data_IF_676201403620
#
_entry.id   IF_676201403620
#
_cell.length_a   1.000
_cell.length_b   1.000
_cell.length_c   1.000
_cell.angle_alpha   90.00
_cell.angle_beta   90.00
_cell.angle_gamma   90.00
#
_symmetry.space_group_name_H-M   'P 1'
#
loop_
_entity.id
_entity.type
_entity.pdbx_description
1 polymer ?
#
# COMPACT_ATOMS: atom_id res chain seq x y z
N UNK A 1 46.94 -40.51 11.61
CA UNK A 1 46.84 -38.87 10.85
C UNK A 1 45.50 -38.61 10.67
N UNK A 2 45.41 -37.61 11.34
CA UNK A 2 44.25 -36.84 10.31
C UNK A 2 43.03 -36.64 10.11
N UNK A 3 42.03 -36.70 11.00
CA UNK A 3 40.65 -36.25 10.20
C UNK A 3 40.47 -35.18 9.81
N UNK A 4 40.24 -34.66 8.70
CA UNK A 4 40.18 -33.23 8.14
C UNK A 4 38.95 -32.63 8.68
N UNK A 5 39.44 -31.94 9.94
CA UNK A 5 38.87 -30.84 10.59
C UNK A 5 37.69 -30.00 9.50
N UNK A 6 36.27 -30.35 9.11
CA UNK A 6 35.53 -29.86 8.45
C UNK A 6 34.62 -28.57 9.50
N UNK A 7 35.64 -27.64 9.44
CA UNK A 7 35.03 -26.46 10.07
C UNK A 7 34.11 -25.69 9.07
N UNK A 8 32.97 -26.57 8.88
CA UNK A 8 32.20 -25.65 8.55
C UNK A 8 31.56 -24.31 8.84
N UNK A 9 32.59 -23.15 8.20
CA UNK A 9 31.97 -21.97 8.68
C UNK A 9 30.77 -21.70 8.98
N UNK A 10 30.24 -20.88 9.38
CA UNK A 10 28.55 -20.45 9.72
C UNK A 10 28.02 -19.66 8.64
N UNK A 11 27.69 -20.15 7.87
CA UNK A 11 27.41 -18.82 6.63
C UNK A 11 26.75 -18.20 6.74
N UNK A 12 26.36 -17.80 8.39
CA UNK A 12 25.87 -16.38 8.96
C UNK A 12 27.62 -15.23 9.35
N UNK A 13 28.26 -16.21 8.98
CA UNK A 13 29.99 -14.79 9.35
C UNK A 13 29.78 -14.08 7.75
N UNK A 14 29.55 -14.72 6.75
CA UNK A 14 29.78 -13.77 5.72
C UNK A 14 28.67 -12.87 5.22
N UNK A 15 27.46 -13.51 6.06
CA UNK A 15 26.35 -12.33 5.95
C UNK A 15 26.22 -11.49 6.81
N UNK A 16 27.31 -11.63 8.30
CA UNK A 16 26.70 -10.71 8.91
C UNK A 16 27.89 -9.38 8.59
N UNK A 17 29.20 -10.01 8.07
CA UNK A 17 30.22 -9.05 7.13
C UNK A 17 29.50 -8.45 6.21
N UNK A 18 28.72 -9.07 5.67
CA UNK A 18 28.58 -8.04 3.81
C UNK A 18 27.25 -7.17 4.61
N UNK A 19 26.45 -7.47 5.58
CA UNK A 19 25.68 -6.02 6.36
C UNK A 19 26.19 -4.98 7.12
N UNK A 20 27.43 -5.69 7.75
CA UNK A 20 28.12 -4.57 8.43
C UNK A 20 28.64 -3.40 7.71
N UNK A 21 29.24 -4.05 6.37
CA UNK A 21 29.81 -3.68 5.28
C UNK A 21 28.75 -2.43 4.54
N UNK A 22 27.28 -2.80 4.03
CA UNK A 22 26.50 -2.29 3.46
C UNK A 22 25.96 -1.19 4.54
N UNK A 23 25.62 -1.26 6.12
CA UNK A 23 25.32 -0.45 6.96
C UNK A 23 26.38 0.68 6.73
N UNK A 24 27.73 0.07 6.97
CA UNK A 24 28.51 1.84 6.81
C UNK A 24 28.80 2.70 6.10
N UNK A 25 28.33 1.79 4.89
CA UNK A 25 27.98 2.44 3.36
C UNK A 25 26.85 3.68 3.06
N UNK A 26 25.59 3.24 4.54
CA UNK A 26 24.62 3.68 4.62
C UNK A 26 22.89 2.93 3.58
N UNK A 27 23.96 1.90 3.55
CA UNK A 27 22.80 1.13 2.04
C UNK A 27 21.69 0.15 3.03
N UNK A 28 20.79 0.23 3.77
CA UNK A 28 20.22 -0.16 5.00
C UNK A 28 19.03 -0.74 3.89
N UNK A 29 18.40 -0.33 2.91
CA UNK A 29 17.75 -1.45 2.45
C UNK A 29 18.21 -2.63 1.58
N UNK A 30 19.44 -2.32 1.43
CA UNK A 30 20.29 -3.55 0.84
C UNK A 30 20.76 -4.25 1.57
N UNK A 31 20.89 -3.83 2.67
CA UNK A 31 21.40 -4.36 4.50
C UNK A 31 20.39 -5.51 4.55
N UNK A 32 18.81 -4.98 4.41
CA UNK A 32 17.82 -5.42 4.62
C UNK A 32 17.56 -7.12 2.99
N UNK A 33 17.57 -6.37 2.56
CA UNK A 33 17.30 -7.48 1.49
C UNK A 33 18.18 -8.58 1.96
N UNK A 34 19.57 -8.82 1.89
CA UNK A 34 20.75 -9.63 2.11
C UNK A 34 19.91 -10.53 3.65
N UNK A 35 19.67 -9.65 4.33
CA UNK A 35 19.09 -10.12 6.15
C UNK A 35 18.17 -11.29 5.52
N UNK A 36 16.98 -10.70 4.78
CA UNK A 36 15.70 -11.43 4.44
C UNK A 36 15.79 -12.60 3.42
N UNK A 37 17.45 -12.12 2.36
CA UNK A 37 17.45 -13.74 1.68
C UNK A 37 17.91 -14.53 2.96
N UNK A 38 19.26 -13.95 3.74
CA UNK A 38 19.77 -15.07 4.79
C UNK A 38 18.71 -16.23 5.68
N UNK A 39 17.46 -15.21 5.92
CA UNK A 39 16.31 -15.72 6.92
C UNK A 39 15.44 -16.99 5.89
N UNK A 40 15.78 -16.91 4.54
CA UNK A 40 14.85 -17.50 3.17
C UNK A 40 15.86 -19.04 3.85
N UNK A 41 17.09 -18.85 4.38
CA UNK A 41 17.70 -20.18 4.14
C UNK A 41 18.02 -20.88 5.54
N UNK A 42 17.51 -19.95 6.04
CA UNK A 42 17.41 -20.08 7.91
C UNK A 42 16.75 -19.61 8.40
N UNK A 43 15.43 -19.79 8.66
CA UNK A 43 13.90 -19.14 8.60
C UNK A 43 13.97 -18.99 10.54
N UNK A 44 14.73 -20.03 11.31
CA UNK A 44 14.33 -19.67 12.97
C UNK A 44 15.94 -19.31 13.50
N UNK A 45 16.53 -18.23 13.29
CA UNK A 45 17.61 -17.76 13.68
C UNK A 45 17.09 -16.41 13.83
N UNK A 46 17.11 -16.41 15.41
CA UNK A 46 16.86 -15.17 16.47
C UNK A 46 17.98 -14.04 15.99
N UNK A 47 19.17 -14.43 16.00
CA UNK A 47 20.13 -13.26 15.44
C UNK A 47 19.57 -12.82 14.25
N UNK A 48 18.76 -13.05 13.20
CA UNK A 48 18.68 -12.87 11.67
C UNK A 48 17.54 -12.17 12.23
N UNK A 49 16.31 -12.14 13.04
CA UNK A 49 15.16 -11.67 12.99
C UNK A 49 15.33 -10.42 13.69
N UNK A 50 16.65 -10.34 14.96
CA UNK A 50 16.87 -9.14 15.53
C UNK A 50 17.13 -8.44 14.58
N UNK A 51 18.22 -8.76 13.89
CA UNK A 51 18.81 -7.48 13.17
C UNK A 51 18.20 -7.15 11.99
N UNK A 52 16.79 -8.02 11.23
CA UNK A 52 16.26 -7.16 10.60
C UNK A 52 15.14 -6.28 11.09
N UNK A 53 14.62 -6.79 12.25
CA UNK A 53 14.32 -5.67 13.23
C UNK A 53 14.54 -4.34 13.45
N UNK A 54 16.02 -4.08 13.98
CA UNK A 54 16.62 -3.00 14.05
C UNK A 54 16.88 -2.45 12.93
N UNK A 55 17.22 -3.26 11.98
CA UNK A 55 17.44 -2.20 10.58
C UNK A 55 16.06 -1.68 9.62
N UNK A 56 14.87 -2.16 10.05
CA UNK A 56 13.31 -1.82 9.63
C UNK A 56 13.16 -0.47 10.54
N UNK A 57 13.48 -0.69 12.05
CA UNK A 57 13.48 0.53 12.80
C UNK A 57 13.96 1.76 12.26
N UNK A 58 15.52 0.95 12.79
CA UNK A 58 16.07 2.37 12.01
C UNK A 58 15.85 3.31 10.21
N UNK A 59 15.18 2.53 9.49
CA UNK A 59 14.59 2.87 8.51
C UNK A 59 13.68 3.62 8.22
N UNK A 60 12.63 2.72 9.23
CA UNK A 60 11.38 3.80 9.55
C UNK A 60 11.45 5.23 10.23
N UNK A 61 12.70 5.49 11.23
CA UNK A 61 13.34 6.26 11.58
C UNK A 61 13.04 7.16 10.91
N UNK A 62 14.39 7.03 9.74
CA UNK A 62 14.87 7.83 9.04
C UNK A 62 13.65 8.50 7.54
N UNK A 63 12.60 7.67 7.57
CA UNK A 63 11.77 7.51 6.67
C UNK A 63 10.61 8.93 7.07
N UNK A 64 10.53 8.38 8.84
CA UNK A 64 9.60 9.64 9.64
C UNK A 64 10.23 10.89 9.55
N UNK A 65 11.68 10.94 9.44
CA UNK A 65 12.25 12.17 9.61
C UNK A 65 12.08 12.77 8.50
N UNK A 66 12.41 12.14 7.31
CA UNK A 66 12.31 12.61 5.76
C UNK A 66 11.20 13.20 5.26
N UNK A 67 10.32 12.83 5.92
CA UNK A 67 8.48 13.22 5.94
C UNK A 67 8.56 14.83 6.63
N UNK A 68 9.68 14.68 7.66
CA UNK A 68 9.21 16.11 8.48
C UNK A 68 8.60 16.01 9.79
N UNK A 69 8.37 14.24 9.84
CA UNK A 69 7.69 14.01 11.38
C UNK A 69 6.53 12.82 11.26
N UNK A 70 6.17 12.40 11.80
CA UNK A 70 5.01 11.64 11.65
C UNK A 70 3.59 12.22 12.27
N UNK A 71 3.94 13.42 13.08
CA UNK A 71 2.60 14.16 13.32
C UNK A 71 2.21 14.96 12.16
N UNK A 72 2.84 15.12 11.24
CA UNK A 72 2.65 16.19 10.09
C UNK A 72 1.17 15.48 9.50
N UNK A 73 0.16 16.45 9.06
CA UNK A 73 -0.70 15.77 8.38
C UNK A 73 -0.39 16.01 7.00
N UNK A 74 -0.93 14.68 6.05
CA UNK A 74 -0.63 14.10 4.51
C UNK A 74 -1.69 15.09 3.83
N UNK A 75 -0.19 15.95 2.94
CA UNK A 75 -1.16 16.78 1.91
C UNK A 75 -1.66 15.94 0.49
N UNK A 76 -2.51 16.66 0.17
CA UNK A 76 -3.05 16.37 -1.44
C UNK A 76 -1.50 15.55 -2.03
N UNK A 77 -1.79 14.12 -2.97
CA UNK A 77 -0.80 13.41 -3.40
C UNK A 77 -0.56 14.37 -4.76
N UNK A 78 0.59 14.52 -4.80
CA UNK A 78 0.93 15.25 -6.37
C UNK A 78 0.21 14.12 -7.30
N UNK A 79 -0.31 14.54 -8.36
CA UNK A 79 -1.00 13.64 -9.80
C UNK A 79 -0.04 12.81 -10.23
N UNK A 80 1.39 13.23 -10.52
CA UNK A 80 2.49 12.47 -11.11
C UNK A 80 3.09 11.48 -9.98
N UNK A 81 2.61 11.32 -8.93
CA UNK A 81 3.14 9.84 -7.96
C UNK A 81 2.53 8.47 -8.19
N UNK A 82 3.98 8.23 -8.65
CA UNK A 82 3.86 6.54 -9.28
C UNK A 82 2.28 6.01 -8.84
N UNK A 83 1.77 5.01 -10.24
CA UNK A 83 1.09 3.70 -10.24
C UNK A 83 0.62 2.89 -9.51
N UNK A 84 1.99 2.40 -8.65
CA UNK A 84 2.06 1.54 -7.72
C UNK A 84 1.07 1.04 -7.29
N UNK A 85 0.58 -0.32 -7.50
CA UNK A 85 -0.58 -0.80 -5.91
C UNK A 85 -0.48 -0.76 -5.11
N UNK A 86 0.42 -0.12 -3.75
CA UNK A 86 1.00 0.19 -2.72
C UNK A 86 0.81 1.27 -2.78
N UNK A 87 1.50 2.45 -3.33
CA UNK A 87 0.95 3.89 -3.25
C UNK A 87 -0.99 4.17 -3.61
N UNK A 88 -1.38 3.12 -4.61
CA UNK A 88 -2.67 3.83 -4.66
C UNK A 88 -3.40 2.99 -3.32
N UNK A 89 -2.80 1.91 -2.64
CA UNK A 89 -3.86 1.16 -1.23
C UNK A 89 -3.36 2.80 -0.31
N UNK A 90 -1.81 3.22 -0.29
CA UNK A 90 -1.76 4.13 0.90
C UNK A 90 -2.73 5.27 0.44
N UNK A 91 -2.86 5.90 -0.97
CA UNK A 91 -3.40 6.81 -1.52
C UNK A 91 -5.21 7.23 -0.64
N UNK A 92 -5.66 6.10 -0.70
CA UNK A 92 -6.54 5.93 -0.07
C UNK A 92 -7.12 6.18 1.31
N UNK A 93 -6.17 6.69 2.04
CA UNK A 93 -6.33 6.71 3.64
C UNK A 93 -5.47 8.74 3.57
N UNK A 94 -5.25 8.77 2.48
CA UNK A 94 -4.68 10.19 2.58
C UNK A 94 -5.83 10.96 2.39
N UNK A 95 -6.39 11.17 3.33
CA UNK A 95 -7.96 12.30 3.16
C UNK A 95 -7.76 14.06 4.08
N UNK A 96 -6.57 13.94 3.76
CA UNK A 96 -5.69 15.74 4.27
C UNK A 96 -6.43 15.53 5.05
N UNK A 97 -6.54 15.10 6.07
CA UNK A 97 -6.55 15.00 8.01
C UNK A 97 -5.56 14.34 8.45
N UNK A 98 -5.52 13.01 8.09
CA UNK A 98 -4.89 12.41 8.65
C UNK A 98 -3.12 12.30 8.82
N UNK A 99 -2.89 11.96 9.88
CA UNK A 99 -1.34 12.47 10.14
C UNK A 99 -0.30 11.26 9.42
N UNK A 100 1.07 11.00 9.15
CA UNK A 100 2.18 10.31 8.52
C UNK A 100 1.78 8.94 9.78
N UNK A 101 1.27 9.25 10.65
CA UNK A 101 1.33 8.59 12.09
C UNK A 101 0.06 7.59 11.91
N UNK A 102 -1.28 7.90 11.95
CA UNK A 102 -2.77 7.37 11.45
C UNK A 102 -2.29 6.17 10.06
N UNK A 103 -1.76 7.23 9.20
CA UNK A 103 -1.87 6.19 7.85
C UNK A 103 -1.12 5.08 8.04
N UNK A 104 0.08 5.21 8.75
CA UNK A 104 1.17 4.04 9.22
C UNK A 104 0.61 3.08 9.61
N UNK A 105 -0.51 3.30 11.09
CA UNK A 105 -1.33 2.53 11.50
C UNK A 105 -2.78 2.16 10.81
N UNK A 106 -3.12 3.03 10.15
CA UNK A 106 -4.61 2.36 9.83
C UNK A 106 -4.26 1.13 8.13
N UNK A 107 -2.91 1.31 7.12
CA UNK A 107 -2.97 0.83 6.50
C UNK A 107 -2.04 -0.51 6.02
N UNK A 108 -2.73 -1.98 5.95
CA UNK A 108 -2.34 -2.81 6.17
C UNK A 108 -0.88 -3.47 5.44
N UNK A 109 -0.08 -2.55 4.71
CA UNK A 109 1.03 -2.91 4.22
C UNK A 109 2.59 -2.96 5.43
N UNK A 110 1.81 -2.55 6.30
CA UNK A 110 3.03 -2.40 7.61
C UNK A 110 4.10 -1.53 7.79
N UNK A 111 4.25 -0.80 8.62
CA UNK A 111 4.97 0.05 8.73
C UNK A 111 5.82 0.82 7.89
N UNK A 112 6.99 -0.02 8.08
CA UNK A 112 8.30 0.46 7.57
C UNK A 112 7.46 0.33 5.90
N UNK A 113 6.83 -0.44 4.75
CA UNK A 113 6.20 -0.65 3.84
C UNK A 113 5.78 0.83 3.55
N UNK A 114 4.42 1.23 4.90
CA UNK A 114 3.74 2.70 4.20
C UNK A 114 4.72 4.10 4.30
N UNK A 115 5.53 4.12 5.13
CA UNK A 115 6.42 5.05 5.07
C UNK A 115 7.49 4.70 3.81
N UNK A 116 8.11 3.59 2.97
CA UNK A 116 8.53 4.13 1.99
C UNK A 116 7.72 4.38 0.85
N UNK A 117 6.41 3.84 0.84
CA UNK A 117 5.61 4.31 -0.16
C UNK A 117 5.41 5.75 0.33
N UNK A 118 4.91 6.38 1.25
CA UNK A 118 4.88 7.69 1.15
C UNK A 118 5.71 8.84 0.96
N UNK A 119 7.21 8.04 1.58
CA UNK A 119 8.47 9.21 0.89
C UNK A 119 8.54 8.83 -0.53
N UNK A 120 8.21 7.67 -1.06
CA UNK A 120 8.45 7.85 -3.00
C UNK A 120 7.27 8.54 -3.10
N UNK A 121 5.95 9.15 -2.43
CA UNK A 121 5.02 9.62 -3.72
C UNK A 121 5.48 11.49 -2.54
N UNK A 122 5.92 12.00 -1.92
CA UNK A 122 6.03 13.02 -1.77
C UNK A 122 7.74 13.50 -2.25
N UNK A 123 8.34 12.58 -2.43
CA UNK A 123 9.86 12.98 -2.70
C UNK A 123 9.85 12.91 -4.55
N UNK A 124 8.65 12.63 -4.99
CA UNK A 124 8.94 11.91 -6.48
C UNK A 124 9.95 10.81 -6.80
N UNK A 125 10.64 9.92 -6.15
CA UNK A 125 11.65 9.05 -6.06
C UNK A 125 10.32 7.48 -5.72
N UNK A 126 9.88 7.22 -7.36
CA UNK A 126 9.29 5.67 -6.91
C UNK A 126 10.65 4.83 -6.71
N UNK A 127 10.53 4.86 -4.94
CA UNK A 127 11.45 3.52 -4.57
C UNK A 127 10.82 1.90 -5.09
N UNK A 128 11.48 1.80 -5.91
CA UNK A 128 11.28 0.31 -6.46
C UNK A 128 11.30 -0.98 -5.60
N UNK A 129 10.58 -1.31 -5.29
CA UNK A 129 10.12 -2.15 -4.51
C UNK A 129 10.98 -3.60 -4.83
N UNK A 130 12.37 -4.11 -4.23
CA UNK A 130 12.41 -5.34 -4.55
C UNK A 130 11.46 -6.50 -4.00
N UNK A 131 10.65 -6.24 -3.46
CA UNK A 131 9.84 -7.16 -2.60
C UNK A 131 8.24 -7.65 -3.53
N UNK A 132 8.01 -6.80 -4.32
CA UNK A 132 7.30 -7.01 -5.89
C UNK A 132 7.13 -8.10 -6.69
N UNK A 133 7.83 -9.12 -5.99
CA UNK A 133 7.59 -10.03 -7.34
C UNK A 133 6.25 -11.22 -7.28
N UNK A 134 5.15 -10.57 -7.71
CA UNK A 134 4.56 -11.62 -8.03
C UNK A 134 3.65 -10.60 -8.96
N UNK A 135 3.53 -9.94 -10.22
CA UNK A 135 2.82 -9.84 -11.26
C UNK A 135 3.63 -9.90 -12.90
N UNK A 136 3.57 -11.26 -13.29
CA UNK A 136 4.24 -11.07 -14.38
C UNK A 136 4.19 -10.13 -15.42
N UNK A 137 4.78 -10.16 -16.03
CA UNK A 137 4.94 -8.33 -17.18
C UNK A 137 4.48 -9.00 -18.32
N UNK A 138 2.93 -8.67 -18.21
CA UNK A 138 1.93 -8.70 -19.74
C UNK A 138 1.58 -7.42 -19.69
N UNK A 139 2.38 -6.60 -19.60
CA UNK A 139 1.68 -4.74 -19.64
C UNK A 139 2.36 -4.40 -20.17
N UNK A 140 3.50 -4.86 -20.43
CA UNK A 140 4.18 -3.95 -21.82
C UNK A 140 3.64 -4.14 -22.80
N UNK A 141 2.62 -3.44 -23.41
CA UNK A 141 2.11 -2.93 -24.94
C UNK A 141 3.45 -2.95 -25.75
N UNK A 142 4.09 -3.52 -26.45
CA UNK A 142 4.83 -3.21 -27.34
C UNK A 142 3.79 -2.43 -28.29
N UNK A 143 5.16 -1.04 -28.58
CA UNK A 143 4.47 -0.63 -30.27
C UNK A 143 4.60 -1.31 -31.34
N UNK A 144 3.63 -1.56 -31.66
CA UNK A 144 3.73 -2.76 -33.19
C UNK A 144 4.69 -2.25 -33.97
N UNK A 145 5.25 -3.23 -34.92
CA UNK A 145 6.01 -2.06 -35.91
C UNK A 145 4.92 -2.06 -37.26
N UNK A 146 4.90 -1.19 -37.63
CA UNK A 146 4.65 -0.71 -38.75
C UNK A 146 4.83 -1.80 -39.88
N UNK A 147 3.97 -2.56 -40.61
CA UNK A 147 4.12 -3.59 -42.00
C UNK A 147 3.21 -3.29 -43.25
N UNK A 148 3.85 -3.40 -43.94
CA UNK A 148 3.74 -2.57 -45.35
C UNK A 148 2.59 -2.73 -46.30
N UNK A 149 2.48 -2.07 -47.49
CA UNK A 149 1.94 -1.82 -48.53
C UNK A 149 1.87 -3.28 -49.23
N UNK A 150 0.58 -3.81 -49.87
CA UNK A 150 0.18 -4.57 -50.73
C UNK A 150 -1.01 -3.72 -52.13
N UNK A 151 -0.40 -3.61 -52.99
CA UNK A 151 -1.43 -2.90 -53.61
C UNK A 151 -2.40 -4.13 -54.64
N UNK A 152 -3.59 -3.91 -54.70
CA UNK A 152 -4.08 -4.06 -56.41
C UNK A 152 -5.09 -2.99 -56.78
N UNK A 153 -4.58 -2.40 -57.10
CA UNK A 153 -5.85 -1.97 -58.33
C UNK A 153 -7.09 -1.98 -59.18
N UNK A 154 -7.48 -1.18 -60.20
CA UNK A 154 -8.68 -1.42 -60.95
C UNK A 154 -9.77 -0.65 -60.47
N UNK A 155 -10.44 0.71 -61.01
CA UNK A 155 -11.31 1.25 -61.32
C UNK A 155 -12.88 1.48 -61.25
N UNK A 156 -13.45 2.99 -61.21
CA UNK A 156 -14.58 3.44 -60.90
C UNK A 156 -15.06 3.51 -62.39
N UNK A 157 -16.47 4.30 -62.93
CA UNK A 157 -17.85 4.92 -61.44
C UNK A 157 -18.98 4.43 -61.81
N UNK A 158 -20.03 4.52 -61.29
CA UNK A 158 -21.11 5.20 -61.71
C UNK A 158 -21.87 5.65 -59.91
N UNK A 159 -22.63 7.25 -59.90
CA UNK A 159 -23.21 7.49 -58.30
C UNK A 159 -24.70 7.08 -59.29
N UNK A 160 -26.13 7.49 -58.94
CA UNK A 160 -26.34 8.69 -58.18
C UNK A 160 -27.12 8.90 -56.39
N UNK A 161 -27.21 9.90 -55.91
CA UNK A 161 -27.79 10.65 -55.34
C UNK A 161 -29.19 10.41 -54.86
N UNK A 162 -29.92 10.24 -53.64
CA UNK A 162 -30.81 10.42 -53.35
C UNK A 162 -30.90 9.79 -51.91
N UNK A 163 -31.09 10.90 -50.84
CA UNK A 163 -32.21 11.26 -50.33
C UNK A 163 -31.80 10.61 -48.77
N UNK A 164 -32.30 11.53 -47.93
CA UNK A 164 -32.23 11.71 -46.28
C UNK A 164 -33.47 9.98 -45.90
N UNK A 165 -32.39 9.62 -44.77
CA UNK A 165 -33.50 9.18 -43.96
C UNK A 165 -32.46 8.74 -42.53
N UNK A 166 -32.84 9.16 -41.42
CA UNK A 166 -32.08 8.55 -40.41
C UNK A 166 -31.89 7.44 -40.28
N UNK A 167 -30.48 6.97 -40.01
CA UNK A 167 -29.93 5.46 -39.26
C UNK A 167 -30.15 5.53 -38.16
N UNK A 168 -31.05 5.43 -37.14
CA UNK A 168 -30.78 4.82 -35.84
C UNK A 168 -29.48 4.83 -35.53
N UNK A 169 -29.20 5.14 -34.30
CA UNK A 169 -27.89 4.83 -33.64
C UNK A 169 -27.91 3.29 -33.13
N UNK A 170 -27.70 2.26 -33.79
CA UNK A 170 -27.62 1.12 -32.71
C UNK A 170 -26.91 1.30 -31.52
N UNK A 171 -27.65 0.71 -30.53
CA UNK A 171 -27.19 0.22 -29.40
C UNK A 171 -25.69 0.10 -29.48
N UNK A 172 -24.77 0.27 -28.50
CA UNK A 172 -23.57 -0.43 -28.30
C UNK A 172 -23.79 -1.77 -27.59
N UNK A 173 -23.00 -2.76 -27.95
CA UNK A 173 -23.14 -4.43 -27.47
C UNK A 173 -23.07 -3.95 -25.76
N UNK A 174 -24.21 -4.08 -25.25
CA UNK A 174 -23.96 -4.03 -23.39
C UNK A 174 -23.02 -4.92 -22.74
N UNK A 175 -21.67 -4.13 -22.81
CA UNK A 175 -20.94 -4.20 -21.76
C UNK A 175 -21.62 -4.15 -20.54
N UNK A 176 -22.11 -6.09 -20.43
CA UNK A 176 -22.23 -5.15 -18.66
C UNK A 176 -21.23 -4.90 -18.20
N UNK A 177 -21.73 -3.95 -17.17
CA UNK A 177 -21.14 -3.15 -15.83
C UNK A 177 -21.07 -4.04 -15.01
N UNK A 178 -20.01 -5.00 -15.05
CA UNK A 178 -19.38 -6.26 -13.89
C UNK A 178 -19.24 -4.72 -12.96
N UNK A 179 -20.46 -4.33 -12.24
CA UNK A 179 -20.26 -3.99 -10.84
C UNK A 179 -20.93 -4.88 -10.16
N UNK A 180 -19.97 -5.91 -9.35
CA UNK A 180 -20.63 -7.26 -8.53
C UNK A 180 -21.43 -5.63 -7.32
N UNK A 181 -22.70 -6.14 -7.55
CA UNK A 181 -23.30 -5.42 -6.49
C UNK A 181 -23.05 -6.38 -5.07
N UNK A 182 -21.90 -5.65 -4.43
CA UNK A 182 -21.84 -5.97 -3.13
C UNK A 182 -23.07 -5.41 -2.49
N UNK A 183 -23.98 -6.92 -2.28
CA UNK A 183 -25.34 -6.97 -1.50
C UNK A 183 -24.90 -6.25 -0.51
N UNK A 184 -25.01 -5.20 0.25
CA UNK A 184 -24.85 -4.28 1.50
C UNK A 184 -25.62 -4.87 2.25
N UNK A 185 -24.71 -5.70 3.09
CA UNK A 185 -25.77 -6.48 4.31
C UNK A 185 -26.60 -5.48 5.18
N UNK A 186 -27.40 -5.92 6.22
CA UNK A 186 -28.16 -4.92 7.41
C UNK A 186 -26.54 -4.46 8.27
N UNK A 187 -25.90 -5.30 8.30
CA UNK A 187 -24.55 -5.30 9.30
C UNK A 187 -23.50 -4.47 8.74
N UNK A 188 -23.49 -4.22 7.00
CA UNK A 188 -22.47 -3.51 6.58
C UNK A 188 -23.15 -1.94 6.76
N UNK A 189 -24.43 -1.93 6.68
CA UNK A 189 -25.19 -0.41 7.35
C UNK A 189 -24.82 -0.12 8.63
N UNK A 190 -25.71 -1.00 8.98
CA UNK A 190 -25.22 -0.68 11.08
C UNK A 190 -24.47 -0.53 11.48
N UNK A 191 -22.92 -1.26 11.09
CA UNK A 191 -21.43 -0.98 10.92
C UNK A 191 -21.06 0.48 10.33
N UNK A 192 -21.66 1.29 9.69
CA UNK A 192 -21.34 2.41 8.89
C UNK A 192 -21.81 3.78 9.88
N UNK A 193 -22.93 3.00 9.95
CA UNK A 193 -23.76 4.02 11.02
C UNK A 193 -23.40 4.05 12.12
N UNK A 194 -22.72 3.04 13.20
CA UNK A 194 -22.18 3.18 14.30
C UNK A 194 -21.35 3.73 13.75
N UNK A 195 -19.96 3.82 13.14
CA UNK A 195 -18.74 3.81 12.90
C UNK A 195 -18.62 6.01 12.64
N UNK A 196 -19.63 6.13 11.66
CA UNK A 196 -19.74 7.31 11.19
C UNK A 196 -20.38 8.21 12.90
N UNK A 197 -21.22 7.76 13.44
CA UNK A 197 -21.71 8.41 15.06
C UNK A 197 -20.23 8.57 15.95
N UNK A 198 -19.77 7.11 16.09
CA UNK A 198 -17.97 7.01 17.26
C UNK A 198 -17.10 8.16 16.10
N UNK A 199 -17.17 8.57 15.15
CA UNK A 199 -16.05 9.34 14.32
C UNK A 199 -17.12 11.27 14.31
N UNK A 200 -18.06 11.12 14.50
CA UNK A 200 -18.88 12.63 14.59
C UNK A 200 -18.51 12.77 16.21
N UNK A 201 -18.79 11.81 17.43
CA UNK A 201 -18.37 11.75 18.66
C UNK A 201 -17.31 11.94 19.40
N UNK A 202 -15.94 11.67 18.44
CA UNK A 202 -14.90 11.81 19.11
C UNK A 202 -14.03 13.13 18.17
N UNK A 203 -14.48 13.45 17.34
CA UNK A 203 -14.45 15.31 16.66
C UNK A 203 -15.28 15.98 17.16
N UNK A 204 -16.75 15.91 18.55
CA UNK A 204 -17.21 16.70 18.84
C UNK A 204 -16.48 16.45 20.64
N UNK A 205 -15.25 16.02 20.86
CA UNK A 205 -14.69 15.66 21.94
C UNK A 205 -15.73 15.11 22.89
N UNK A 206 -16.48 14.31 22.40
CA UNK A 206 -17.63 13.22 23.41
C UNK A 206 -16.93 11.89 23.62
N UNK A 207 -15.78 11.59 24.17
CA UNK A 207 -15.20 10.47 24.01
C UNK A 207 -16.00 9.39 24.40
N UNK A 208 -16.21 9.02 25.64
CA UNK A 208 -17.65 8.60 25.94
C UNK A 208 -18.23 7.88 25.16
N UNK A 209 -19.25 8.78 24.38
CA UNK A 209 -20.11 8.41 23.48
C UNK A 209 -19.30 7.64 22.07
N UNK A 210 -18.39 8.25 21.79
CA UNK A 210 -17.10 7.52 20.66
C UNK A 210 -16.89 6.39 21.06
N UNK A 211 -16.09 6.36 21.99
CA UNK A 211 -15.75 4.42 22.74
C UNK A 211 -16.94 3.40 22.48
N UNK A 212 -18.08 4.26 23.04
CA UNK A 212 -19.23 3.27 23.10
C UNK A 212 -19.68 2.27 22.01
N UNK A 213 -19.64 3.45 20.52
CA UNK A 213 -20.20 3.64 19.36
C UNK A 213 -18.86 2.66 18.46
N UNK A 214 -17.43 2.97 18.92
CA UNK A 214 -16.59 2.21 18.29
C UNK A 214 -16.13 1.15 18.56
N UNK A 215 -16.73 0.49 20.65
CA UNK A 215 -17.00 -0.77 20.97
C UNK A 215 -18.34 -1.42 20.14
N UNK A 216 -19.10 -0.89 19.53
CA UNK A 216 -20.45 -1.75 18.58
C UNK A 216 -19.78 -2.06 17.45
N UNK A 217 -19.21 -1.37 16.88
CA UNK A 217 -18.45 -1.80 15.24
C UNK A 217 -17.43 -2.85 15.97
N UNK A 218 -16.56 -2.81 16.74
CA UNK A 218 -15.81 -4.11 17.20
C UNK A 218 -16.50 -4.69 17.60
N UNK A 219 -17.49 -5.27 18.12
CA UNK A 219 -18.63 -6.53 18.48
C UNK A 219 -18.72 -6.81 17.10
N UNK A 220 -19.34 -6.22 16.17
CA UNK A 220 -19.95 -6.87 14.68
C UNK A 220 -18.70 -6.77 14.11
N UNK A 221 -17.66 -6.55 13.90
CA UNK A 221 -16.87 -6.87 13.71
C UNK A 221 -15.23 -7.06 13.70
N UNK A 222 -14.75 -8.84 14.69
CA UNK A 222 -13.89 -8.76 15.52
C UNK A 222 -12.37 -8.84 14.99
N UNK A 223 -12.48 -8.50 13.55
CA UNK A 223 -11.35 -8.66 12.74
C UNK A 223 -10.68 -7.24 12.09
N UNK A 224 -11.99 -6.07 12.30
CA UNK A 224 -11.43 -4.72 11.86
C UNK A 224 -10.87 -3.82 12.92
N UNK A 225 -9.63 -3.82 11.80
CA UNK A 225 -8.77 -3.15 12.73
C UNK A 225 -8.79 -1.38 12.49
N UNK A 226 -9.74 -0.81 11.97
CA UNK A 226 -10.22 0.24 11.71
C UNK A 226 -10.78 0.55 13.01
N UNK A 227 -11.75 -0.15 13.25
CA UNK A 227 -12.90 0.11 14.71
C UNK A 227 -11.82 0.08 15.94
N UNK A 228 -10.90 -1.04 16.01
CA UNK A 228 -10.04 -1.29 16.79
C UNK A 228 -9.12 0.07 17.53
N UNK A 229 -8.47 0.79 15.95
CA UNK A 229 -7.88 1.87 16.58
C UNK A 229 -8.19 2.71 16.85
N UNK A 230 -10.13 3.33 16.29
CA UNK A 230 -10.07 4.30 16.67
C UNK A 230 -10.98 4.31 18.25
N UNK A 231 -11.27 2.79 18.64
CA UNK A 231 -11.67 2.69 19.89
C UNK A 231 -10.24 2.97 20.67
N UNK A 232 -9.02 2.52 20.44
CA UNK A 232 -8.40 2.70 21.02
C UNK A 232 -7.74 3.75 21.60
N UNK A 233 -7.85 4.86 20.15
CA UNK A 233 -7.82 6.70 20.30
C UNK A 233 -8.61 6.94 21.24
N UNK A 234 -9.77 7.12 20.88
CA UNK A 234 -11.27 7.40 21.77
C UNK A 234 -10.93 7.03 23.45
N UNK A 235 -10.67 5.75 23.72
CA UNK A 235 -10.08 5.84 24.88
C UNK A 235 -8.87 6.17 25.91
N UNK A 236 -7.89 6.72 24.63
CA UNK A 236 -6.60 6.97 25.26
C UNK A 236 -7.06 8.95 25.53
N UNK A 237 -8.15 9.52 24.74
CA UNK A 237 -8.39 10.57 24.81
C UNK A 237 -9.45 11.22 25.93
N UNK A 238 -10.40 9.73 25.87
CA UNK A 238 -11.06 9.97 27.00
C UNK A 238 -10.48 10.11 28.58
N UNK A 239 -9.67 9.17 28.38
CA UNK A 239 -8.65 9.30 30.18
C UNK A 239 -7.72 10.38 30.43
N UNK A 240 -7.73 10.86 28.93
CA UNK A 240 -6.38 12.37 29.05
C UNK A 240 -7.25 13.18 29.78
N UNK A 241 -8.73 13.44 28.99
CA UNK A 241 -10.17 14.03 29.64
C UNK A 241 -10.55 14.64 30.57
N UNK A 242 -10.37 13.04 31.44
CA UNK A 242 -10.61 12.78 33.55
C UNK A 242 -9.73 13.07 33.87
N UNK A 243 -8.06 13.28 33.26
CA UNK A 243 -7.12 13.33 34.07
C UNK A 243 -6.69 14.45 34.50
N UNK A 244 -7.10 15.64 33.24
CA UNK A 244 -6.69 16.78 33.86
C UNK A 244 -7.74 17.81 34.85
#
# INVERSE_FOLDING_TARGET
>A
MTEPESRAIPKSVPVREEVVRLVREKRYEEALAVLYRARAESPGDRELQTSIERIKEFLAGAYAKRLGGLDQVAGPIPVAAGRSPDALMVARYIDGSSTFDDIVQMCPLGKLRTLQVLVGLYTGREVASPFSEATPPSWRRAPSPSSPDLASDAGPPTMPTRGLEQRAPEPPPASAPFTLRVVETEEDRRYREAFSRGTAAFVQRRFAEAVEAFEACVKMRPGDNSAAVMLRRAQRDRDLDLGG
#
